data_IF_833594537268
#
_entry.id   IF_833594537268
#
_cell.length_a   1.000
_cell.length_b   1.000
_cell.length_c   1.000
_cell.angle_alpha   90.00
_cell.angle_beta   90.00
_cell.angle_gamma   90.00
#
_symmetry.space_group_name_H-M   'P 1'
#
loop_
_entity.id
_entity.type
_entity.pdbx_description
1 polymer ?
#
# COMPACT_ATOMS: atom_id res chain seq x y z
N UNK A 1 -5.71 33.11 30.93
CA UNK A 1 -6.74 32.01 30.36
C UNK A 1 -6.81 30.83 31.55
N UNK A 2 -7.44 31.16 32.94
CA UNK A 2 -7.58 30.37 33.64
C UNK A 2 -8.49 29.35 33.49
N UNK A 3 -8.15 28.07 34.74
CA UNK A 3 -8.68 26.94 34.99
C UNK A 3 -9.25 26.06 33.69
N UNK A 4 -8.62 24.97 33.60
CA UNK A 4 -9.05 23.62 32.85
C UNK A 4 -9.04 23.08 34.52
N UNK A 5 -9.79 22.08 35.08
CA UNK A 5 -10.41 21.62 35.83
C UNK A 5 -9.30 20.24 35.90
N UNK A 6 -8.43 19.77 35.91
CA UNK A 6 -7.86 18.60 36.16
C UNK A 6 -8.23 17.98 37.45
N UNK A 7 -9.26 16.44 36.99
CA UNK A 7 -9.91 15.57 38.06
C UNK A 7 -8.45 14.40 38.36
N UNK A 8 -7.31 15.31 37.64
CA UNK A 8 -6.08 14.00 38.02
C UNK A 8 -5.39 14.86 39.37
N UNK A 9 -5.15 14.83 40.34
CA UNK A 9 -4.34 14.90 41.94
C UNK A 9 -3.12 14.58 40.87
N UNK A 10 -2.39 15.81 40.86
CA UNK A 10 -0.86 15.89 40.73
C UNK A 10 0.18 15.45 41.91
N UNK A 11 0.16 13.73 41.65
CA UNK A 11 1.32 13.22 43.05
C UNK A 11 2.34 14.00 43.26
N UNK A 12 3.13 15.05 41.93
CA UNK A 12 3.76 15.67 42.00
C UNK A 12 4.00 17.24 42.83
N UNK A 13 2.78 17.14 43.73
CA UNK A 13 2.42 18.81 43.57
C UNK A 13 2.64 18.61 45.67
N UNK A 14 3.37 17.36 46.16
CA UNK A 14 3.35 17.23 47.33
C UNK A 14 5.45 17.58 47.49
N UNK A 15 6.21 17.67 46.28
CA UNK A 15 7.50 17.37 46.08
C UNK A 15 7.95 18.71 46.02
N UNK A 16 9.60 19.21 46.73
CA UNK A 16 9.85 20.69 45.92
C UNK A 16 9.88 20.90 45.20
N UNK A 17 9.89 22.13 45.00
CA UNK A 17 9.81 22.53 43.51
C UNK A 17 11.15 22.09 42.86
N UNK A 18 12.33 22.19 43.29
CA UNK A 18 13.44 22.12 42.95
C UNK A 18 13.48 20.55 42.30
N UNK A 19 13.04 19.59 43.21
CA UNK A 19 13.02 18.43 43.03
C UNK A 19 11.81 17.50 41.76
N UNK A 20 11.04 19.08 41.70
CA UNK A 20 9.56 18.51 40.80
C UNK A 20 10.13 18.72 39.44
N UNK A 21 11.54 19.89 39.07
CA UNK A 21 12.26 20.53 38.04
C UNK A 21 12.87 19.38 37.44
N UNK A 22 13.47 18.43 38.65
CA UNK A 22 14.38 17.63 38.20
C UNK A 22 13.82 16.66 37.47
N UNK A 23 12.83 15.70 38.17
CA UNK A 23 11.86 14.61 37.72
C UNK A 23 11.40 14.94 36.87
N UNK A 24 11.25 15.92 36.66
CA UNK A 24 10.30 16.62 34.96
C UNK A 24 11.45 16.19 34.06
N UNK A 25 12.42 17.17 34.42
CA UNK A 25 13.93 17.30 33.39
C UNK A 25 14.50 15.50 33.01
N UNK A 26 14.30 14.99 34.18
CA UNK A 26 14.59 13.06 33.89
C UNK A 26 13.60 12.42 33.35
N UNK A 27 12.54 12.74 33.23
CA UNK A 27 11.35 12.13 32.69
C UNK A 27 11.16 12.66 31.30
N UNK A 28 11.48 13.70 30.81
CA UNK A 28 11.25 14.15 29.34
C UNK A 28 12.81 13.44 28.72
N UNK A 29 13.52 13.03 29.14
CA UNK A 29 14.51 12.13 28.52
C UNK A 29 14.59 11.12 29.00
N UNK A 30 14.15 10.31 29.70
CA UNK A 30 13.84 8.97 29.74
C UNK A 30 13.07 8.60 28.29
N UNK A 31 11.72 9.63 28.50
CA UNK A 31 10.67 9.50 27.03
C UNK A 31 11.28 9.48 25.89
N UNK A 32 12.82 10.54 25.75
CA UNK A 32 13.48 11.02 24.79
C UNK A 32 14.44 9.21 24.38
N UNK A 33 14.79 8.92 25.37
CA UNK A 33 15.66 7.76 25.14
C UNK A 33 14.52 6.37 24.74
N UNK A 34 13.32 6.39 25.44
CA UNK A 34 12.39 5.60 25.00
C UNK A 34 11.93 5.46 23.81
N UNK A 35 11.56 6.12 23.55
CA UNK A 35 11.10 7.26 21.83
C UNK A 35 12.64 6.84 21.02
N UNK A 36 12.98 7.21 21.19
CA UNK A 36 14.68 6.63 20.09
C UNK A 36 14.76 4.76 20.35
N UNK A 37 14.93 4.31 21.13
CA UNK A 37 15.20 2.82 21.44
C UNK A 37 13.92 2.34 20.33
N UNK A 38 13.08 2.53 20.76
CA UNK A 38 11.70 2.07 19.85
C UNK A 38 11.42 2.16 18.50
N UNK A 39 12.05 3.54 17.65
CA UNK A 39 12.28 3.84 17.01
C UNK A 39 13.96 3.30 16.09
N UNK A 40 14.59 2.96 16.75
CA UNK A 40 15.62 1.96 16.39
C UNK A 40 15.46 0.51 16.57
N UNK A 41 14.64 -0.03 17.35
CA UNK A 41 14.04 -1.18 17.01
C UNK A 41 13.28 -1.80 15.90
N UNK A 42 12.56 -0.87 16.23
CA UNK A 42 11.51 -0.73 14.30
C UNK A 42 12.02 -0.11 12.89
N UNK A 43 13.49 0.34 13.31
CA UNK A 43 14.01 0.61 12.12
C UNK A 43 14.77 -0.74 11.72
N UNK A 44 15.50 -1.25 12.72
CA UNK A 44 16.60 -2.42 12.10
C UNK A 44 15.39 -3.67 12.18
N UNK A 45 14.29 -3.88 12.62
CA UNK A 45 12.81 -4.50 12.05
C UNK A 45 12.70 -4.61 10.60
N UNK A 46 12.55 -3.22 10.41
CA UNK A 46 11.98 -3.13 8.59
C UNK A 46 13.20 -3.19 7.75
N UNK A 47 14.65 -3.32 8.52
CA UNK A 47 15.99 -3.15 7.66
C UNK A 47 16.13 -4.49 7.68
N UNK A 48 16.42 -5.38 8.13
CA UNK A 48 16.67 -6.84 8.18
C UNK A 48 15.03 -7.55 8.07
N UNK A 49 14.15 -7.04 7.49
CA UNK A 49 13.05 -7.84 7.10
C UNK A 49 13.34 -8.96 6.05
N UNK A 50 13.05 -10.27 6.21
CA UNK A 50 12.48 -10.81 4.56
C UNK A 50 11.63 -11.74 4.82
N UNK A 51 10.83 -11.74 3.29
CA UNK A 51 9.61 -12.48 2.92
C UNK A 51 9.45 -13.94 3.60
N UNK A 52 10.67 -15.17 3.84
CA UNK A 52 11.16 -16.35 4.46
C UNK A 52 10.70 -16.38 5.89
N UNK A 53 10.75 -15.03 6.53
CA UNK A 53 10.19 -14.84 7.85
C UNK A 53 8.95 -15.42 8.38
N UNK A 54 8.63 -15.84 9.99
CA UNK A 54 7.08 -16.17 10.44
C UNK A 54 6.59 -14.49 10.23
N UNK A 55 5.33 -14.64 9.50
CA UNK A 55 4.72 -13.24 9.65
C UNK A 55 3.11 -14.04 9.54
N UNK A 56 2.36 -12.93 9.75
CA UNK A 56 0.67 -13.50 9.26
C UNK A 56 -0.01 -14.00 8.28
N UNK A 57 1.09 -13.64 7.29
CA UNK A 57 0.88 -14.04 6.15
C UNK A 57 1.86 -15.22 5.92
N UNK A 58 2.91 -15.87 6.49
CA UNK A 58 3.79 -16.64 5.56
C UNK A 58 3.89 -17.72 7.36
N UNK A 59 3.29 -18.75 7.69
CA UNK A 59 3.81 -19.70 7.94
C UNK A 59 4.57 -20.47 8.11
N UNK A 60 5.50 -20.90 8.79
CA UNK A 60 6.82 -21.12 8.41
C UNK A 60 7.51 -22.00 9.97
N UNK A 61 8.32 -23.06 9.99
CA UNK A 61 8.74 -23.64 10.85
C UNK A 61 10.21 -23.17 11.11
N UNK A 62 10.76 -22.15 9.92
CA UNK A 62 11.95 -21.62 10.39
C UNK A 62 12.21 -20.72 11.84
N UNK A 63 13.58 -20.31 12.45
CA UNK A 63 13.28 -19.36 12.81
C UNK A 63 13.61 -18.25 12.66
N UNK A 64 13.17 -16.93 12.84
CA UNK A 64 13.08 -15.70 12.38
C UNK A 64 14.79 -15.64 12.11
N UNK A 65 14.36 -15.04 10.65
CA UNK A 65 16.14 -13.88 10.34
C UNK A 65 16.01 -12.34 10.93
N UNK A 66 15.18 -11.99 11.15
CA UNK A 66 15.03 -10.54 11.45
C UNK A 66 15.96 -10.44 12.71
N UNK A 67 16.90 -9.61 12.78
CA UNK A 67 17.51 -9.13 13.66
C UNK A 67 17.27 -8.71 15.20
N UNK A 68 15.81 -8.09 15.19
CA UNK A 68 14.65 -7.69 16.44
C UNK A 68 14.04 -9.21 16.74
N UNK A 69 14.21 -10.20 15.91
CA UNK A 69 13.78 -11.60 16.80
C UNK A 69 12.42 -11.98 16.15
N UNK A 70 11.78 -12.34 16.91
CA UNK A 70 10.09 -12.84 16.17
C UNK A 70 9.16 -11.41 16.42
N UNK A 71 9.10 -10.61 17.12
CA UNK A 71 8.21 -9.13 17.23
C UNK A 71 8.71 -8.63 15.93
N UNK A 72 10.19 -8.20 15.88
CA UNK A 72 10.42 -7.47 15.01
C UNK A 72 9.92 -7.83 13.54
N UNK A 73 10.48 -9.11 12.90
CA UNK A 73 9.78 -9.77 11.78
C UNK A 73 7.89 -9.47 12.03
N UNK A 74 7.65 -9.84 12.41
CA UNK A 74 5.90 -9.46 12.52
C UNK A 74 5.36 -7.82 12.46
N UNK A 75 6.44 -7.10 12.82
CA UNK A 75 6.12 -5.53 12.99
C UNK A 75 6.69 -4.70 11.77
N UNK A 76 7.50 -5.39 11.10
CA UNK A 76 8.06 -5.01 9.70
C UNK A 76 7.62 -5.56 8.41
N UNK A 77 6.82 -6.74 8.73
CA UNK A 77 5.63 -7.43 7.43
C UNK A 77 4.61 -6.79 7.73
N UNK A 78 3.57 -6.03 8.76
CA UNK A 78 2.58 -5.43 8.76
C UNK A 78 3.50 -4.17 8.38
N UNK A 79 4.34 -3.47 8.92
CA UNK A 79 4.50 -2.26 8.21
C UNK A 79 4.44 -1.96 6.91
N UNK A 80 5.37 -2.69 6.26
CA UNK A 80 5.70 -2.95 4.72
C UNK A 80 4.59 -3.63 4.04
N UNK A 81 3.73 -4.42 4.19
CA UNK A 81 2.59 -4.53 3.81
C UNK A 81 1.54 -3.78 3.78
N UNK A 82 1.47 -2.66 5.13
CA UNK A 82 0.40 -1.54 5.36
C UNK A 82 0.65 -0.64 4.45
N UNK A 83 1.83 0.40 4.77
CA UNK A 83 2.84 1.16 4.07
C UNK A 83 3.63 1.57 3.65
N UNK A 84 4.57 -0.14 2.67
CA UNK A 84 5.51 -0.16 2.00
C UNK A 84 6.74 0.55 2.51
N UNK A 85 7.41 1.30 1.78
CA UNK A 85 8.61 2.25 1.82
C UNK A 85 8.02 3.44 2.87
N UNK A 86 7.09 3.78 2.72
CA UNK A 86 6.54 5.49 3.38
C UNK A 86 6.64 4.59 4.96
N UNK A 87 6.49 2.87 5.28
CA UNK A 87 6.77 3.12 6.75
C UNK A 87 7.79 3.62 7.56
N UNK A 88 9.18 3.98 6.67
CA UNK A 88 10.31 4.49 6.99
C UNK A 88 10.09 5.71 7.83
N UNK A 89 9.41 6.52 7.02
CA UNK A 89 8.87 7.80 7.40
C UNK A 89 7.91 7.77 8.66
N UNK A 90 7.04 6.83 9.10
CA UNK A 90 6.32 6.59 10.58
C UNK A 90 7.70 6.33 11.27
N UNK A 91 8.20 6.42 11.21
CA UNK A 91 9.40 5.73 12.11
C UNK A 91 10.73 7.39 12.74
N UNK A 92 10.75 8.06 11.75
CA UNK A 92 10.88 9.28 12.33
C UNK A 92 11.01 10.13 13.13
N UNK A 93 9.46 10.35 13.52
CA UNK A 93 9.28 11.32 14.95
C UNK A 93 9.85 10.41 15.62
N UNK A 94 10.18 9.43 16.45
CA UNK A 94 10.55 8.51 17.47
C UNK A 94 11.95 8.93 17.99
N UNK A 95 12.95 9.30 16.74
CA UNK A 95 14.27 9.99 16.53
C UNK A 95 14.07 11.66 16.50
N UNK A 96 13.25 12.40 15.98
CA UNK A 96 13.23 13.59 15.92
C UNK A 96 12.62 14.43 17.10
N UNK A 97 11.35 13.87 17.65
CA UNK A 97 11.02 14.22 18.74
C UNK A 97 11.26 13.60 19.86
N UNK A 98 12.38 12.35 19.78
CA UNK A 98 13.17 11.85 20.90
C UNK A 98 14.41 12.52 21.31
N UNK A 99 15.24 13.23 20.02
CA UNK A 99 15.88 14.79 20.15
C UNK A 99 15.71 15.44 20.92
N UNK A 100 14.71 16.01 20.43
CA UNK A 100 14.17 17.07 20.90
C UNK A 100 13.78 17.15 22.61
N UNK A 101 13.12 16.19 23.09
CA UNK A 101 12.88 15.58 24.00
C UNK A 101 14.22 15.54 25.29
N UNK A 102 15.27 15.26 24.45
CA UNK A 102 16.48 15.54 24.88
C UNK A 102 17.11 16.76 24.59
N UNK A 103 16.93 17.28 23.38
CA UNK A 103 17.34 18.85 24.01
C UNK A 103 16.36 19.84 24.78
N UNK A 104 15.56 19.20 25.72
CA UNK A 104 14.39 20.21 26.40
C UNK A 104 13.77 21.00 25.55
N UNK A 105 13.41 20.91 24.46
CA UNK A 105 12.92 21.70 23.45
C UNK A 105 11.11 21.27 23.32
N UNK A 106 10.67 22.57 24.10
CA UNK A 106 9.08 21.87 23.97
C UNK A 106 8.46 21.92 22.68
N UNK A 107 7.57 20.96 22.06
CA UNK A 107 6.52 20.57 21.19
C UNK A 107 5.07 20.94 21.72
N UNK A 108 5.23 22.35 20.93
CA UNK A 108 3.69 22.77 21.23
C UNK A 108 2.50 22.18 19.97
N UNK A 109 1.26 21.74 20.43
CA UNK A 109 0.62 21.35 19.82
C UNK A 109 0.94 20.09 19.21
N UNK A 110 1.51 18.95 19.93
CA UNK A 110 1.98 17.87 19.56
C UNK A 110 0.73 17.00 18.93
N UNK A 111 -0.51 17.13 19.75
CA UNK A 111 -2.01 16.64 18.66
C UNK A 111 -1.97 16.71 17.17
N UNK A 112 -1.57 18.07 16.97
CA UNK A 112 -1.96 18.23 15.96
C UNK A 112 -0.55 17.83 14.97
N UNK A 113 0.83 17.07 15.38
CA UNK A 113 1.69 16.93 15.08
C UNK A 113 1.91 15.76 14.84
N UNK A 114 1.19 14.97 15.58
CA UNK A 114 1.02 13.33 15.75
C UNK A 114 -0.03 13.34 14.24
N UNK A 115 -1.30 13.72 14.27
CA UNK A 115 -1.95 13.65 12.97
C UNK A 115 -1.37 14.14 11.72
N UNK A 116 -0.67 15.34 11.86
CA UNK A 116 0.03 15.68 10.55
C UNK A 116 1.07 14.59 10.17
N UNK A 117 1.77 13.92 11.13
CA UNK A 117 2.62 12.68 10.98
C UNK A 117 1.98 11.59 10.08
N UNK A 118 0.83 11.09 10.68
CA UNK A 118 0.33 9.73 10.38
C UNK A 118 -0.49 10.27 8.61
N UNK A 119 -0.82 11.97 8.65
CA UNK A 119 -1.60 12.04 7.64
C UNK A 119 0.15 11.87 6.59
N UNK A 120 0.87 12.48 6.92
CA UNK A 120 2.10 12.68 5.92
C UNK A 120 2.49 11.32 5.37
N UNK A 121 2.36 10.68 6.30
CA UNK A 121 2.84 8.97 6.22
C UNK A 121 2.00 8.26 4.83
N UNK A 122 0.57 8.72 5.19
CA UNK A 122 -0.35 8.05 3.72
C UNK A 122 0.12 8.60 2.65
N UNK A 123 0.06 9.92 3.23
CA UNK A 123 0.20 10.92 1.66
C UNK A 123 1.34 10.31 1.05
N UNK A 124 2.88 10.45 1.35
CA UNK A 124 4.12 9.61 0.99
C UNK A 124 3.70 8.40 0.69
N UNK A 125 2.98 6.98 1.08
CA UNK A 125 2.37 6.38 0.88
C UNK A 125 1.46 5.94 -0.63
N UNK A 126 0.72 6.93 -0.78
CA UNK A 126 -0.28 7.30 -2.04
C UNK A 126 0.85 7.67 -3.27
N UNK A 127 2.05 8.57 -2.95
CA UNK A 127 3.20 9.02 -3.88
C UNK A 127 4.02 8.25 -4.38
N UNK A 128 4.16 6.94 -3.03
CA UNK A 128 5.45 6.19 -3.94
C UNK A 128 4.57 4.97 -4.53
N UNK A 129 3.14 4.74 -4.07
CA UNK A 129 2.51 3.33 -4.70
C UNK A 129 2.25 4.51 -6.34
N UNK A 130 2.41 5.42 -6.91
CA UNK A 130 1.96 5.68 -7.97
C UNK A 130 3.28 6.05 -8.69
N UNK A 131 4.37 5.84 -7.94
CA UNK A 131 5.87 5.24 -9.18
C UNK A 131 5.76 3.80 -9.46
N UNK A 132 6.53 3.86 -10.65
CA UNK A 132 6.56 2.57 -11.20
C UNK A 132 7.42 1.57 -10.04
N UNK A 133 7.12 0.52 -9.91
CA UNK A 133 7.20 -0.56 -9.21
C UNK A 133 8.60 -1.13 -9.56
N UNK A 134 10.20 -1.60 -9.01
CA UNK A 134 11.47 -1.81 -9.17
C UNK A 134 11.16 -3.14 -9.57
N UNK A 135 11.46 -3.89 -10.68
CA UNK A 135 12.20 -5.10 -10.85
C UNK A 135 12.55 -6.25 -9.53
N UNK A 136 13.21 -5.72 -8.90
CA UNK A 136 13.73 -6.32 -7.66
C UNK A 136 12.55 -6.09 -6.00
N UNK A 137 11.55 -5.41 -6.16
CA UNK A 137 10.49 -5.16 -5.02
C UNK A 137 10.09 -6.53 -4.92
N UNK A 138 10.15 -7.00 -3.63
CA UNK A 138 9.58 -8.16 -3.14
C UNK A 138 8.42 -8.38 -2.68
N UNK A 139 7.53 -7.41 -2.60
CA UNK A 139 5.95 -7.39 -2.41
C UNK A 139 4.95 -7.63 -3.95
N UNK A 140 3.88 -7.94 -3.48
CA UNK A 140 2.80 -8.01 -4.66
C UNK A 140 2.53 -6.94 -4.73
N UNK A 141 2.03 -6.07 -3.57
CA UNK A 141 2.18 -4.65 -3.27
C UNK A 141 2.90 -3.75 -3.82
N UNK A 142 2.47 -2.23 -4.59
CA UNK A 142 3.19 -1.05 -4.69
C UNK A 142 3.96 -0.94 -3.96
N UNK A 143 4.79 0.29 -3.77
CA UNK A 143 6.23 0.64 -3.21
C UNK A 143 5.51 1.68 -2.06
N UNK A 144 4.17 2.33 -1.85
CA UNK A 144 3.22 2.06 -1.19
C UNK A 144 2.69 1.66 -0.32
N UNK A 145 2.72 0.12 -0.35
CA UNK A 145 2.05 -0.78 0.44
C UNK A 145 0.71 -0.96 0.07
N UNK A 146 -0.36 -1.81 1.04
CA UNK A 146 -1.55 -1.62 0.45
C UNK A 146 -2.38 -0.51 0.82
N UNK A 147 -2.04 0.53 2.06
CA UNK A 147 -2.80 1.80 2.07
C UNK A 147 -2.53 2.75 1.07
N UNK A 148 -1.58 2.71 0.39
CA UNK A 148 -0.72 3.30 -0.52
C UNK A 148 -1.23 3.15 -1.94
N UNK A 149 -1.35 1.88 -2.51
CA UNK A 149 -2.20 1.48 -3.43
C UNK A 149 -3.39 1.53 -3.53
N UNK A 150 -4.12 1.70 -2.35
CA UNK A 150 -5.66 1.96 -2.61
C UNK A 150 -5.84 3.61 -2.15
N UNK A 151 -5.10 4.25 -1.87
CA UNK A 151 -5.48 6.00 -2.27
C UNK A 151 -4.70 6.09 -3.54
N UNK A 152 -3.69 5.77 -4.05
CA UNK A 152 -3.26 5.72 -5.23
C UNK A 152 -4.20 5.59 -6.79
N UNK A 153 -4.90 4.08 -6.11
CA UNK A 153 -6.22 3.81 -7.28
C UNK A 153 -7.16 4.89 -7.25
N UNK A 154 -7.68 5.52 -6.15
CA UNK A 154 -8.46 6.79 -6.17
C UNK A 154 -7.91 7.91 -6.60
N UNK A 155 -6.78 8.37 -6.58
CA UNK A 155 -5.80 9.08 -7.49
C UNK A 155 -6.38 8.82 -9.00
N UNK A 156 -6.09 7.50 -9.56
CA UNK A 156 -5.95 7.21 -10.43
C UNK A 156 -7.36 7.36 -11.03
N UNK A 157 -8.59 6.88 -10.48
CA UNK A 157 -9.74 7.16 -11.18
C UNK A 157 -10.20 8.47 -10.72
N UNK A 158 -9.53 9.60 -10.46
CA UNK A 158 -9.84 11.04 -10.51
C UNK A 158 -9.53 11.33 -11.90
N UNK A 159 -8.01 10.78 -11.86
CA UNK A 159 -7.38 11.72 -13.00
C UNK A 159 -7.65 10.51 -14.51
N UNK A 160 -7.57 9.59 -14.77
CA UNK A 160 -8.10 8.71 -15.77
C UNK A 160 -8.91 9.13 -16.84
N UNK A 161 -10.19 9.28 -16.34
CA UNK A 161 -11.16 9.81 -17.44
C UNK A 161 -10.74 11.00 -18.09
N UNK A 162 -10.15 11.62 -17.61
CA UNK A 162 -9.41 13.15 -18.65
C UNK A 162 -8.01 13.05 -19.22
N UNK A 163 -6.99 12.01 -18.77
CA UNK A 163 -5.71 11.76 -19.10
C UNK A 163 -5.28 10.20 -19.20
N UNK A 164 -3.56 9.73 -19.77
CA UNK A 164 -3.21 8.18 -19.65
C UNK A 164 -2.94 7.94 -18.85
N UNK A 165 -2.81 6.31 -18.37
CA UNK A 165 -3.02 5.79 -16.95
C UNK A 165 -1.64 6.60 -16.45
N UNK A 166 -0.46 6.91 -17.06
CA UNK A 166 0.53 6.89 -16.59
C UNK A 166 1.07 8.38 -16.27
N UNK A 167 0.35 9.01 -16.86
CA UNK A 167 -0.11 10.65 -16.67
C UNK A 167 -0.64 11.07 -15.27
N UNK A 168 -2.04 9.70 -15.07
CA UNK A 168 -3.09 9.56 -14.00
C UNK A 168 -2.32 9.17 -12.80
N UNK A 169 -1.23 8.73 -12.67
CA UNK A 169 -0.33 8.39 -11.16
C UNK A 169 0.32 9.21 -11.19
N UNK A 170 1.28 9.99 -12.02
CA UNK A 170 2.48 10.91 -12.14
C UNK A 170 1.59 12.52 -11.58
N UNK A 171 0.53 12.77 -12.20
CA UNK A 171 -0.50 13.72 -11.51
C UNK A 171 -0.78 13.38 -10.09
N UNK A 172 -1.38 12.24 -9.75
CA UNK A 172 -1.41 12.07 -8.45
C UNK A 172 -0.24 11.70 -7.24
N UNK A 173 1.05 11.38 -7.87
CA UNK A 173 2.30 11.77 -7.31
C UNK A 173 2.94 13.11 -7.06
N UNK A 174 2.55 13.92 -7.84
CA UNK A 174 2.67 15.62 -8.20
C UNK A 174 1.84 16.25 -6.78
N UNK A 175 0.95 15.85 -7.26
CA UNK A 175 -0.66 16.08 -6.07
C UNK A 175 -0.13 15.94 -4.66
N UNK A 176 0.17 15.14 -4.50
CA UNK A 176 0.23 13.97 -2.71
C UNK A 176 1.52 14.48 -2.38
N UNK A 177 3.22 14.29 -3.02
CA UNK A 177 3.91 14.38 -2.66
C UNK A 177 4.33 15.85 -1.97
N UNK A 178 4.09 17.17 -2.74
CA UNK A 178 4.32 17.99 -1.76
C UNK A 178 3.89 17.94 -0.77
N UNK A 179 2.31 17.72 -0.22
CA UNK A 179 1.20 17.99 0.64
C UNK A 179 2.17 17.11 1.71
N UNK A 180 2.79 15.69 1.46
CA UNK A 180 3.47 14.73 2.34
C UNK A 180 4.20 15.58 2.72
N UNK A 181 5.28 16.22 1.95
CA UNK A 181 6.37 16.92 2.54
C UNK A 181 6.09 18.24 3.18
N UNK A 182 5.13 19.27 2.78
CA UNK A 182 4.89 19.97 4.33
C UNK A 182 4.37 19.17 5.64
N UNK A 183 3.72 18.15 5.47
CA UNK A 183 3.36 17.64 6.39
C UNK A 183 4.17 17.92 7.49
N UNK A 184 5.39 16.79 7.09
CA UNK A 184 6.44 16.20 7.46
C UNK A 184 7.20 17.16 8.04
N UNK A 185 7.79 18.28 7.15
CA UNK A 185 8.37 19.63 8.43
C UNK A 185 7.30 20.05 9.00
N UNK A 186 6.05 20.39 8.54
CA UNK A 186 5.29 20.98 10.22
C UNK A 186 5.22 20.03 11.49
N UNK A 187 4.88 18.80 11.15
CA UNK A 187 5.14 17.41 11.93
C UNK A 187 6.40 17.41 12.78
N UNK A 188 7.75 17.66 12.03
CA UNK A 188 9.02 17.42 12.86
C UNK A 188 9.86 18.88 13.28
N UNK A 189 8.55 20.00 13.45
CA UNK A 189 8.96 21.45 14.02
C UNK A 189 9.91 21.93 13.20
N UNK A 190 10.43 21.69 11.71
CA UNK A 190 11.49 22.33 11.39
C UNK A 190 10.70 23.66 10.50
N UNK A 191 11.74 24.39 11.31
CA UNK A 191 11.41 26.11 10.53
C UNK A 191 12.26 25.47 9.08
N UNK A 192 12.14 27.17 8.65
CA UNK A 192 12.66 27.22 7.00
C UNK A 192 14.06 27.89 7.57
N UNK A 193 14.27 28.00 8.86
CA UNK A 193 15.48 28.86 9.51
C UNK A 193 16.46 27.42 9.62
N UNK A 194 15.78 26.42 10.02
CA UNK A 194 16.68 25.21 10.57
C UNK A 194 16.88 24.61 8.73
N UNK A 195 16.15 24.43 8.28
CA UNK A 195 16.68 24.00 6.92
C UNK A 195 17.95 24.83 6.40
N UNK A 196 17.45 26.28 6.01
CA UNK A 196 19.10 27.20 5.48
C UNK A 196 20.11 26.68 6.35
N UNK A 197 20.58 26.53 8.12
CA UNK A 197 21.42 26.76 8.36
C UNK A 197 22.18 24.79 8.15
N UNK A 198 20.88 23.59 7.70
CA UNK A 198 21.39 22.69 7.54
C UNK A 198 21.79 22.74 6.05
N UNK A 199 21.66 23.60 5.53
CA UNK A 199 22.10 23.51 3.81
C UNK A 199 23.26 23.96 3.87
N UNK A 200 23.72 25.12 4.74
CA UNK A 200 25.23 25.63 4.80
C UNK A 200 26.14 24.82 5.13
N UNK A 201 25.42 24.40 6.44
CA UNK A 201 26.16 22.50 7.34
C UNK A 201 26.86 21.86 6.13
N UNK A 202 25.65 21.57 5.39
CA UNK A 202 26.16 20.81 4.20
C UNK A 202 26.89 20.90 3.36
N UNK A 203 26.87 22.28 2.82
CA UNK A 203 28.02 22.93 1.77
C UNK A 203 29.12 23.17 2.47
N UNK A 204 29.34 23.07 3.89
CA UNK A 204 30.51 23.54 4.40
C UNK A 204 31.35 22.24 4.87
N UNK A 205 30.72 20.84 5.00
CA UNK A 205 30.90 19.67 4.87
C UNK A 205 31.84 19.52 3.53
N UNK A 206 31.27 19.57 2.81
CA UNK A 206 31.36 19.47 1.29
C UNK A 206 32.98 19.83 0.81
N UNK A 207 32.66 21.51 1.28
CA UNK A 207 34.66 22.06 1.33
C UNK A 207 35.38 22.07 2.00
N UNK A 208 35.18 21.31 3.26
CA UNK A 208 35.92 20.52 4.04
C UNK A 208 36.82 18.75 3.68
N UNK A 209 35.78 18.41 2.78
CA UNK A 209 35.97 17.26 2.19
C UNK A 209 37.09 17.70 0.73
N UNK A 210 36.70 18.36 -0.12
CA UNK A 210 37.10 18.64 -1.37
C UNK A 210 38.50 19.19 -0.93
N UNK A 211 38.65 20.11 -0.02
CA UNK A 211 40.05 20.64 0.58
C UNK A 211 40.66 19.70 1.33
N UNK A 212 40.38 18.33 1.96
CA UNK A 212 41.52 17.21 2.78
C UNK A 212 41.37 16.33 1.33
N UNK A 213 40.76 16.41 0.14
CA UNK A 213 40.49 15.52 -0.98
C UNK A 213 41.96 16.07 -1.82
N UNK A 214 41.75 17.72 -1.78
CA UNK A 214 43.23 18.17 -2.78
C UNK A 214 44.28 18.56 -1.90
N UNK A 215 44.02 18.51 -0.63
CA UNK A 215 45.23 18.48 -0.24
C UNK A 215 46.27 17.18 0.11
N UNK A 216 45.26 15.96 0.01
CA UNK A 216 45.90 14.77 -0.26
C UNK A 216 46.15 14.32 -1.80
N UNK A 217 45.91 14.62 -2.61
CA UNK A 217 46.58 15.24 -3.71
C UNK A 217 47.77 15.58 -4.41
N UNK A 218 48.14 17.09 -3.20
CA UNK A 218 49.00 17.65 -3.07
C UNK A 218 50.09 17.18 -2.39
N UNK A 219 49.77 16.56 -1.50
CA UNK A 219 50.81 15.63 -0.35
C UNK A 219 51.33 14.50 -1.01
N UNK A 220 50.38 14.04 -1.84
CA UNK A 220 50.47 12.85 -2.91
C UNK A 220 51.47 12.42 -4.04
N UNK A 221 51.61 13.72 -4.43
CA UNK A 221 52.71 14.19 -5.90
C UNK A 221 54.35 14.92 -5.64
N UNK A 222 54.62 14.72 -4.12
CA UNK A 222 55.65 15.51 -3.66
C UNK A 222 56.82 14.17 -3.01
N UNK A 223 56.96 13.63 -4.00
CA UNK A 223 58.48 12.70 -3.90
C UNK A 223 59.49 13.73 -4.14
N UNK A 224 60.30 13.75 -3.32
CA UNK A 224 61.71 14.80 -3.68
C UNK A 224 62.59 13.69 -5.00
N UNK A 225 63.01 14.40 -5.74
CA UNK A 225 63.51 14.22 -6.95
C UNK A 225 65.10 14.71 -6.92
N UNK A 226 66.22 13.35 -6.90
CA UNK A 226 67.28 13.40 -6.59
C UNK A 226 67.34 14.04 -8.16
N UNK A 227 68.57 15.27 -8.21
CA UNK A 227 69.72 15.66 -9.27
C UNK A 227 70.05 14.90 -9.99
N UNK A 228 69.96 14.79 -11.44
CA UNK A 228 70.71 14.21 -12.46
C UNK A 228 69.58 14.68 -13.62
N UNK A 229 70.07 15.01 -14.73
CA UNK A 229 71.21 14.97 -15.82
C UNK A 229 69.96 14.80 -16.86
N UNK A 230 70.67 15.71 -17.91
CA UNK A 230 70.66 15.75 -19.46
C UNK A 230 69.64 14.93 -19.98
N UNK A 231 68.52 15.88 -21.07
CA UNK A 231 68.42 15.28 -22.49
C UNK A 231 67.13 13.92 -22.65
N UNK A 232 66.26 13.87 -22.85
CA UNK A 232 65.40 13.43 -23.92
C UNK A 232 63.90 13.69 -23.80
N UNK A 233 63.40 14.15 -25.20
CA UNK A 233 61.95 14.80 -25.63
C UNK A 233 61.20 13.79 -24.75
N UNK A 234 60.15 13.95 -23.79
CA UNK A 234 59.61 12.86 -23.06
C UNK A 234 58.10 13.52 -24.01
N UNK A 235 57.29 12.50 -24.35
CA UNK A 235 56.08 12.55 -24.94
C UNK A 235 55.17 12.69 -23.80
N UNK A 236 54.04 13.65 -24.45
CA UNK A 236 53.07 13.82 -23.46
C UNK A 236 52.39 12.60 -23.28
N UNK A 237 52.46 12.28 -22.02
CA UNK A 237 51.40 10.88 -21.32
C UNK A 237 49.65 11.27 -21.85
N UNK A 238 49.47 10.17 -22.70
CA UNK A 238 48.46 10.57 -23.19
C UNK A 238 47.21 10.20 -21.18
N UNK A 239 46.41 10.94 -21.50
CA UNK A 239 45.19 10.58 -20.04
C UNK A 239 44.58 9.10 -20.89
N UNK A 240 44.21 8.51 -19.54
CA UNK A 240 43.57 7.51 -19.83
C UNK A 240 42.07 7.63 -20.17
N UNK A 241 41.69 7.77 -20.97
CA UNK A 241 39.90 8.35 -21.51
C UNK A 241 39.22 7.22 -20.62
N UNK A 242 39.01 7.30 -19.48
CA UNK A 242 38.34 6.91 -18.71
C UNK A 242 36.88 7.21 -19.03
N UNK A 243 35.94 6.79 -20.10
CA UNK A 243 34.91 6.65 -20.46
C UNK A 243 34.00 6.69 -19.00
N UNK A 244 33.22 8.05 -18.84
CA UNK A 244 32.15 7.97 -17.90
C UNK A 244 31.17 7.22 -17.72
N UNK A 245 31.03 6.45 -17.07
CA UNK A 245 29.94 5.50 -16.47
C UNK A 245 28.54 6.10 -17.55
N UNK A 246 27.33 4.94 -17.74
CA UNK A 246 26.57 6.09 -18.05
C UNK A 246 25.66 6.35 -17.48
N UNK A 247 25.83 6.11 -15.97
CA UNK A 247 25.33 7.00 -14.67
C UNK A 247 25.73 8.25 -14.72
N UNK A 248 26.60 8.66 -15.01
CA UNK A 248 27.53 9.88 -14.58
C UNK A 248 27.32 10.42 -15.37
N UNK A 249 27.01 9.95 -16.83
CA UNK A 249 26.54 10.95 -18.24
C UNK A 249 24.91 11.07 -17.81
N UNK A 250 24.22 10.17 -17.48
CA UNK A 250 23.04 10.51 -16.82
C UNK A 250 22.53 11.42 -16.21
N UNK A 251 23.26 11.35 -15.24
CA UNK A 251 23.38 12.58 -13.70
C UNK A 251 23.85 13.78 -14.52
N UNK A 252 25.25 13.84 -15.31
CA UNK A 252 25.53 15.12 -15.35
C UNK A 252 24.13 15.79 -16.20
N UNK A 253 23.13 14.98 -17.57
CA UNK A 253 22.49 15.49 -18.05
C UNK A 253 21.37 15.72 -17.55
N UNK A 254 20.43 15.03 -16.78
CA UNK A 254 19.86 15.16 -16.03
C UNK A 254 19.62 16.24 -14.55
N UNK A 255 21.27 16.65 -14.40
CA UNK A 255 21.43 17.91 -13.97
C UNK A 255 21.57 18.85 -14.53
N UNK A 256 21.85 18.81 -15.63
CA UNK A 256 22.21 19.87 -16.55
C UNK A 256 20.52 20.54 -17.33
N UNK A 257 19.17 19.56 -17.37
CA UNK A 257 18.28 19.53 -17.80
C UNK A 257 17.46 20.26 -16.55
N UNK A 258 17.76 19.71 -15.44
CA UNK A 258 16.63 20.25 -14.43
C UNK A 258 17.54 21.46 -13.62
N UNK A 259 18.63 21.99 -14.02
CA UNK A 259 18.99 23.46 -13.94
C UNK A 259 18.81 24.16 -14.89
N UNK A 260 18.51 23.64 -16.03
CA UNK A 260 18.08 24.88 -17.03
C UNK A 260 16.24 25.01 -17.13
N UNK A 261 15.55 23.61 -16.92
CA UNK A 261 14.69 23.92 -16.17
C UNK A 261 13.93 24.73 -14.95
N UNK A 262 14.55 24.25 -13.43
CA UNK A 262 14.40 25.32 -12.72
C UNK A 262 14.88 26.95 -13.79
N UNK A 263 15.60 27.57 -14.01
CA UNK A 263 16.37 28.67 -14.62
C UNK A 263 15.20 29.23 -15.37
N UNK A 264 14.39 28.32 -16.57
CA UNK A 264 13.24 28.75 -17.13
C UNK A 264 12.21 29.29 -16.69
N UNK A 265 12.16 28.27 -15.56
CA UNK A 265 10.87 28.66 -14.58
C UNK A 265 10.75 29.96 -13.53
N UNK A 266 11.93 29.85 -13.16
CA UNK A 266 12.15 30.80 -12.20
C UNK A 266 12.73 32.70 -12.80
N UNK A 267 12.45 32.24 -14.09
CA UNK A 267 13.19 33.64 -15.07
C UNK A 267 12.15 33.87 -16.06
N UNK A 268 10.17 33.71 -15.36
CA UNK A 268 9.25 34.82 -16.28
C UNK A 268 9.74 36.51 -16.12
N UNK A 269 10.01 36.36 -17.11
CA UNK A 269 9.90 38.20 -17.22
C UNK A 269 11.23 38.95 -18.30
N UNK A 270 11.23 38.88 -19.59
CA UNK A 270 11.17 39.31 -20.11
C UNK A 270 12.64 38.67 -21.26
N UNK A 271 12.65 38.21 -22.07
CA UNK A 271 13.91 37.91 -23.12
C UNK A 271 13.12 36.32 -23.71
N UNK A 272 12.63 35.61 -24.68
CA UNK A 272 12.70 34.25 -25.20
C UNK A 272 13.36 35.40 -26.51
N UNK A 273 14.49 34.52 -26.84
CA UNK A 273 14.46 35.00 -28.50
C UNK A 273 14.07 34.48 -29.47
N UNK A 274 13.65 35.76 -30.22
CA UNK A 274 12.93 35.86 -31.12
C UNK A 274 13.12 35.00 -32.59
N UNK A 275 12.49 33.59 -33.27
CA UNK A 275 12.83 32.86 -34.03
C UNK A 275 12.87 33.94 -35.33
N UNK A 276 14.01 33.14 -36.40
CA UNK A 276 13.91 33.82 -37.61
C UNK A 276 12.96 34.73 -38.58
N UNK A 277 11.84 34.06 -38.54
CA UNK A 277 10.59 34.08 -38.95
C UNK A 277 9.95 35.42 -38.82
N UNK A 278 10.20 35.03 -37.10
CA UNK A 278 9.84 36.24 -36.16
C UNK A 278 10.49 38.14 -36.38
N UNK A 279 12.02 37.69 -36.61
CA UNK A 279 12.87 38.89 -36.79
C UNK A 279 12.44 39.27 -38.33
N UNK A 280 12.16 38.80 -38.99
CA UNK A 280 11.83 38.87 -40.63
C UNK A 280 10.45 39.80 -40.42
N UNK A 281 9.35 38.92 -40.23
CA UNK A 281 8.11 39.37 -39.91
C UNK A 281 8.27 41.12 -39.50
N UNK A 282 8.81 40.95 -38.19
CA UNK A 282 8.89 42.38 -37.45
C UNK A 282 9.43 43.39 -38.31
N UNK A 283 10.70 43.21 -39.11
CA UNK A 283 11.79 43.82 -40.15
C UNK A 283 10.32 44.41 -40.79
N UNK A 284 9.39 43.95 -41.63
CA UNK A 284 8.49 44.23 -42.47
C UNK A 284 7.31 44.91 -42.30
N UNK A 285 7.40 45.26 -41.34
CA UNK A 285 6.50 45.95 -40.63
C UNK A 285 4.28 45.61 -40.53
N UNK A 286 3.92 44.46 -40.17
CA UNK A 286 2.87 43.74 -40.40
C UNK A 286 2.58 43.10 -39.27
N UNK A 287 2.66 43.91 -37.90
CA UNK A 287 1.42 43.37 -36.53
C UNK A 287 -0.01 44.26 -36.78
N UNK A 288 -0.74 43.78 -37.28
CA UNK A 288 -2.12 44.14 -37.43
C UNK A 288 -2.65 43.18 -37.78
N UNK A 289 -3.36 42.07 -37.02
CA UNK A 289 -4.80 41.28 -36.98
C UNK A 289 -4.67 39.81 -36.18
N UNK A 290 -4.24 39.48 -35.46
CA UNK A 290 -5.30 38.14 -34.89
C UNK A 290 -5.98 38.28 -33.82
N UNK A 291 -6.86 38.26 -34.14
CA UNK A 291 -7.91 37.90 -33.21
C UNK A 291 -9.49 38.80 -33.62
N UNK A 292 -10.08 37.84 -34.80
CA UNK A 292 -11.24 37.86 -34.84
C UNK A 292 -12.08 36.62 -36.19
N UNK A 293 -12.93 36.27 -35.85
CA UNK A 293 -13.83 35.08 -36.10
C UNK A 293 -14.45 33.92 -35.18
N UNK A 294 -15.47 33.60 -34.58
CA UNK A 294 -16.99 34.57 -34.98
C UNK A 294 -17.91 33.63 -34.50
N UNK A 295 -19.02 34.86 -34.00
CA UNK A 295 -19.87 34.49 -32.89
C UNK A 295 -21.14 33.52 -33.97
N UNK A 296 -22.03 32.67 -33.10
CA UNK A 296 -22.89 31.82 -33.80
C UNK A 296 -23.10 30.34 -32.76
N UNK A 297 -23.64 30.72 -31.83
CA UNK A 297 -24.24 29.46 -30.92
C UNK A 297 -24.19 29.35 -29.68
N UNK A 298 -25.15 29.68 -29.03
CA UNK A 298 -24.71 29.65 -26.80
C UNK A 298 -24.99 28.58 -26.04
N UNK A 299 -23.88 28.25 -25.35
CA UNK A 299 -23.52 27.27 -24.74
C UNK A 299 -25.36 26.46 -24.13
N UNK A 300 -26.23 27.15 -23.82
CA UNK A 300 -27.29 26.82 -23.51
C UNK A 300 -28.34 26.38 -24.00
N UNK A 301 -28.49 25.91 -25.23
CA UNK A 301 -28.97 25.36 -26.10
C UNK A 301 -28.59 23.83 -26.25
N UNK A 302 -27.18 23.98 -26.19
CA UNK A 302 -26.36 22.37 -26.28
C UNK A 302 -26.93 21.48 -25.40
N UNK A 303 -27.11 22.56 -24.05
CA UNK A 303 -27.67 21.67 -22.58
C UNK A 303 -29.23 21.30 -22.74
N UNK A 304 -30.08 21.59 -23.32
CA UNK A 304 -31.25 21.47 -22.87
C UNK A 304 -31.72 20.49 -24.00
N UNK A 305 -31.08 20.37 -25.07
CA UNK A 305 -31.34 18.87 -25.91
C UNK A 305 -30.70 17.62 -25.51
N UNK A 306 -29.70 17.80 -24.61
CA UNK A 306 -28.59 16.54 -24.32
C UNK A 306 -29.90 15.90 -23.09
N UNK A 307 -30.75 16.88 -22.46
CA UNK A 307 -31.64 16.67 -21.23
C UNK A 307 -32.79 15.86 -21.60
N UNK A 308 -33.54 16.02 -22.89
CA UNK A 308 -34.40 15.85 -23.57
C UNK A 308 -34.54 14.73 -23.93
N UNK A 309 -33.36 14.16 -24.56
CA UNK A 309 -32.64 12.70 -25.09
C UNK A 309 -32.60 11.71 -24.09
N UNK A 310 -31.78 12.40 -22.74
CA UNK A 310 -31.80 11.31 -21.58
C UNK A 310 -33.04 10.81 -20.93
N UNK A 311 -34.46 11.87 -21.06
CA UNK A 311 -35.38 11.41 -20.14
C UNK A 311 -36.39 10.38 -21.46
N UNK A 312 -36.28 10.70 -22.66
CA UNK A 312 -36.92 9.39 -23.23
C UNK A 312 -36.21 7.88 -23.63
N UNK A 313 -35.29 8.06 -22.82
CA UNK A 313 -34.87 6.31 -22.67
C UNK A 313 -34.81 5.92 -21.28
N UNK A 314 -35.55 6.65 -20.23
CA UNK A 314 -35.67 5.96 -19.13
C UNK A 314 -37.15 5.28 -18.82
N UNK A 315 -37.91 6.01 -19.85
CA UNK A 315 -39.76 5.53 -19.91
C UNK A 315 -39.78 4.25 -20.77
N UNK A 316 -38.57 3.34 -21.05
CA UNK A 316 -39.02 2.61 -21.97
C UNK A 316 -38.71 0.99 -21.29
N UNK A 317 -37.86 0.82 -19.70
CA UNK A 317 -37.79 -0.27 -18.99
C UNK A 317 -38.61 -0.49 -18.15
N UNK A 318 -39.57 -1.04 -18.00
CA UNK A 318 -40.69 -1.28 -16.65
C UNK A 318 -41.12 -2.79 -16.84
N UNK A 319 -40.07 -3.63 -16.49
CA UNK A 319 -40.44 -5.37 -16.55
C UNK A 319 -40.77 -5.65 -15.25
N UNK A 320 -41.91 -6.13 -15.95
CA UNK A 320 -43.25 -7.25 -14.71
C UNK A 320 -42.73 -8.24 -14.38
N UNK A 321 -42.82 -8.91 -13.36
CA UNK A 321 -42.38 -10.42 -12.69
C UNK A 321 -43.27 -11.45 -13.51
N UNK A 322 -42.80 -12.44 -14.04
CA UNK A 322 -43.74 -13.69 -14.98
C UNK A 322 -43.68 -14.84 -13.72
N UNK A 323 -44.60 -15.45 -13.40
CA UNK A 323 -44.84 -16.09 -12.18
C UNK A 323 -45.15 -17.86 -12.32
N UNK A 324 -44.70 -18.31 -13.74
CA UNK A 324 -44.34 -19.61 -14.18
C UNK A 324 -42.83 -20.42 -14.46
N UNK A 325 -42.47 -20.63 -13.41
CA UNK A 325 -41.05 -21.32 -13.27
C UNK A 325 -41.05 -22.30 -12.45
N UNK A 326 -40.36 -23.67 -13.15
CA UNK A 326 -40.26 -24.93 -12.59
C UNK A 326 -38.69 -24.82 -11.62
N UNK A 327 -39.45 -25.15 -10.05
CA UNK A 327 -38.43 -24.95 -8.78
C UNK A 327 -36.67 -25.36 -8.79
N UNK A 328 -36.01 -25.40 -7.76
CA UNK A 328 -35.01 -25.65 -8.17
C UNK A 328 -34.27 -26.87 -8.29
N UNK A 329 -33.27 -26.70 -9.26
CA UNK A 329 -32.11 -27.97 -9.57
C UNK A 329 -31.93 -28.33 -8.39
N UNK A 330 -31.67 -29.60 -8.04
CA UNK A 330 -30.88 -30.36 -6.82
C UNK A 330 -29.29 -31.12 -8.21
N UNK A 331 -28.55 -30.57 -7.75
CA UNK A 331 -27.12 -31.20 -8.35
C UNK A 331 -26.52 -32.17 -7.30
N UNK A 332 -26.81 -33.29 -7.20
CA UNK A 332 -26.25 -34.25 -6.40
C UNK A 332 -24.77 -35.01 -7.12
N UNK A 333 -23.46 -34.27 -6.42
CA UNK A 333 -22.09 -34.55 -7.38
C UNK A 333 -22.16 -36.67 -7.11
N UNK A 334 -22.14 -37.13 -8.01
CA UNK A 334 -21.93 -38.68 -8.04
C UNK A 334 -20.71 -38.90 -7.44
N UNK A 335 -20.56 -39.28 -5.91
CA UNK A 335 -19.98 -39.84 -5.53
C UNK A 335 -19.35 -41.17 -5.67
N UNK A 336 -18.12 -40.70 -6.95
CA UNK A 336 -17.66 -42.24 -6.94
C UNK A 336 -16.88 -43.17 -5.78
N UNK A 337 -17.59 -44.17 -5.47
CA UNK A 337 -16.96 -45.23 -4.21
C UNK A 337 -15.69 -45.28 -4.50
N UNK A 338 -14.59 -44.11 -3.19
CA UNK A 338 -13.26 -44.50 -2.96
C UNK A 338 -12.57 -45.54 -3.15
N UNK A 339 -12.09 -45.69 -4.33
CA UNK A 339 -11.01 -47.17 -4.34
C UNK A 339 -9.89 -46.86 -3.45
N UNK A 340 -9.13 -47.38 -3.03
CA UNK A 340 -8.03 -47.39 -1.81
C UNK A 340 -6.71 -47.28 -2.67
N UNK A 341 -6.12 -46.54 -2.05
CA UNK A 341 -5.11 -46.41 -2.54
C UNK A 341 -3.71 -47.45 -2.77
N UNK A 342 -3.13 -47.71 -3.57
CA UNK A 342 -2.06 -48.59 -3.74
C UNK A 342 -1.14 -48.37 -2.30
N UNK A 343 -0.98 -47.57 -1.71
CA UNK A 343 -0.07 -48.09 -0.08
C UNK A 343 -1.20 -48.48 0.57
N UNK A 344 -2.05 -48.01 0.77
CA UNK A 344 -3.11 -48.13 1.25
C UNK A 344 -3.25 -50.06 1.61
N UNK A 345 -3.34 -50.44 -0.08
CA UNK A 345 -3.43 -51.76 -0.24
C UNK A 345 -2.10 -53.09 0.08
N UNK A 346 -1.05 -51.94 0.06
CA UNK A 346 0.27 -52.84 0.46
C UNK A 346 0.58 -52.56 1.82
N UNK A 347 0.47 -51.89 2.34
CA UNK A 347 0.36 -51.81 4.04
C UNK A 347 -0.56 -52.05 4.54
N UNK A 348 -1.91 -52.49 4.19
CA UNK A 348 -3.19 -53.92 4.80
C UNK A 348 -2.27 -54.91 4.92
N UNK A 349 -1.29 -55.08 4.81
CA UNK A 349 -0.29 -56.62 5.08
C UNK A 349 0.77 -56.13 5.44
N UNK A 350 1.33 -56.70 6.78
CA UNK A 350 2.08 -56.54 7.72
C UNK A 350 3.36 -57.24 6.99
N UNK A 351 4.51 -56.18 6.68
CA UNK A 351 5.86 -57.26 6.21
C UNK A 351 6.72 -57.06 8.13
N UNK A 352 7.12 -59.07 7.82
CA UNK A 352 7.93 -59.21 9.46
C UNK A 352 8.63 -58.09 9.03
N UNK A 353 9.47 -57.73 10.29
CA UNK A 353 10.82 -56.98 10.52
C UNK A 353 11.96 -57.78 10.30
N UNK A 354 12.37 -58.05 9.93
CA UNK A 354 13.84 -58.68 9.46
C UNK A 354 15.41 -57.84 9.82
N UNK A 355 15.07 -56.43 9.79
CA UNK A 355 16.39 -55.47 9.77
C UNK A 355 16.52 -55.16 11.22
N UNK A 356 17.71 -55.04 11.27
CA UNK A 356 18.10 -54.00 12.61
C UNK A 356 17.71 -52.61 12.93
N UNK A 357 17.06 -52.33 14.06
CA UNK A 357 16.99 -50.97 14.07
C UNK A 357 17.87 -49.72 13.82
N UNK A 358 18.01 -48.81 13.14
CA UNK A 358 19.08 -48.02 12.76
C UNK A 358 18.64 -46.48 12.09
N UNK A 359 17.94 -47.10 10.77
CA UNK A 359 16.67 -46.09 10.03
C UNK A 359 15.63 -45.39 10.29
N UNK A 360 15.58 -44.54 9.87
CA UNK A 360 14.05 -43.82 10.22
C UNK A 360 12.76 -44.70 9.04
N UNK A 361 12.06 -44.82 9.52
CA UNK A 361 10.89 -45.77 9.50
C UNK A 361 9.50 -44.69 8.99
N UNK A 362 8.98 -45.04 7.32
CA UNK A 362 7.83 -44.09 7.37
C UNK A 362 6.19 -44.70 8.29
N UNK A 363 5.88 -43.82 9.10
CA UNK A 363 4.93 -44.13 10.01
C UNK A 363 3.63 -44.82 9.04
N UNK A 364 2.79 -45.89 9.23
CA UNK A 364 1.94 -46.90 8.60
C UNK A 364 0.61 -46.08 8.64
N UNK A 365 0.04 -45.99 7.98
CA UNK A 365 -1.53 -45.76 7.53
C UNK A 365 -2.59 -46.20 8.68
N UNK A 366 -2.24 -47.50 9.14
CA UNK A 366 -2.92 -47.82 10.56
C UNK A 366 -3.07 -46.87 11.86
N UNK A 367 -1.96 -46.17 11.56
CA UNK A 367 -2.02 -45.09 12.57
C UNK A 367 -3.48 -43.92 12.62
N UNK A 368 -3.94 -44.23 11.28
CA UNK A 368 -5.01 -43.16 10.83
C UNK A 368 -6.69 -43.85 10.87
N UNK A 369 -7.26 -43.04 11.63
CA UNK A 369 -8.81 -43.87 11.71
C UNK A 369 -9.35 -44.03 10.52
N UNK A 370 -10.10 -44.46 10.23
CA UNK A 370 -11.18 -45.07 8.94
C UNK A 370 -12.10 -43.85 9.00
N UNK A 371 -12.67 -43.84 7.94
CA UNK A 371 -14.13 -42.62 7.54
C UNK A 371 -14.44 -43.46 8.06
N UNK A 372 -15.43 -42.91 9.17
CA UNK A 372 -16.45 -43.28 9.40
C UNK A 372 -17.67 -43.38 8.15
N UNK A 373 -18.58 -44.20 7.93
CA UNK A 373 -19.71 -43.72 6.90
C UNK A 373 -20.13 -42.91 6.99
N UNK A 374 -21.10 -42.01 6.13
CA UNK A 374 -22.00 -41.05 6.37
C UNK A 374 -22.68 -41.53 7.06
N UNK A 375 -22.92 -40.82 8.28
CA UNK A 375 -24.40 -40.81 9.23
C UNK A 375 -25.45 -41.19 8.29
N UNK A 376 -26.42 -41.43 8.73
CA UNK A 376 -28.41 -41.95 8.07
C UNK A 376 -28.50 -40.47 7.60
N UNK A 377 -28.03 -39.55 8.49
CA UNK A 377 -28.44 -37.79 8.27
C UNK A 377 -28.06 -37.46 7.04
N UNK A 378 -27.30 -37.92 5.95
CA UNK A 378 -26.69 -37.48 4.68
C UNK A 378 -27.79 -37.71 3.66
N UNK A 379 -28.42 -38.54 4.45
CA UNK A 379 -29.64 -38.51 3.08
C UNK A 379 -30.91 -37.84 3.17
N UNK A 380 -30.80 -36.48 2.84
CA UNK A 380 -31.57 -35.49 2.55
C UNK A 380 -32.26 -35.86 1.04
N UNK A 381 -33.58 -35.97 1.01
CA UNK A 381 -34.42 -36.61 0.10
C UNK A 381 -34.60 -35.01 -0.83
N UNK A 382 -34.29 -35.35 -2.18
CA UNK A 382 -34.61 -33.90 -3.09
C UNK A 382 -36.20 -33.09 -3.00
N UNK A 383 -37.34 -33.73 -2.41
CA UNK A 383 -38.35 -33.19 -2.03
C UNK A 383 -37.93 -32.39 -0.75
N UNK A 384 -36.96 -33.13 -0.14
CA UNK A 384 -36.82 -32.25 1.34
C UNK A 384 -35.88 -30.74 1.28
N UNK A 385 -34.54 -30.92 0.37
CA UNK A 385 -33.82 -30.11 -0.63
C UNK A 385 -34.89 -28.80 -1.32
N UNK A 386 -35.94 -29.08 -1.83
CA UNK A 386 -36.74 -28.53 -2.69
C UNK A 386 -37.67 -27.39 -1.71
N UNK A 387 -38.06 -28.22 -0.76
CA UNK A 387 -39.27 -27.30 0.52
C UNK A 387 -38.01 -26.42 1.24
N UNK A 388 -37.19 -27.34 2.02
CA UNK A 388 -35.92 -26.38 2.19
C UNK A 388 -35.78 -24.52 1.36
N UNK A 389 -35.34 -24.87 0.28
CA UNK A 389 -35.14 -24.17 -0.41
C UNK A 389 -36.30 -22.88 -1.01
N UNK A 390 -37.74 -23.45 -1.46
CA UNK A 390 -38.59 -22.56 -1.19
C UNK A 390 -38.96 -22.16 0.50
N UNK A 391 -38.52 -22.72 1.32
CA UNK A 391 -38.18 -21.97 2.81
C UNK A 391 -37.39 -20.57 3.07
N UNK A 392 -36.29 -20.89 2.31
CA UNK A 392 -35.77 -19.85 2.25
C UNK A 392 -36.02 -18.67 1.02
N UNK A 393 -36.14 -19.39 0.33
CA UNK A 393 -36.90 -18.11 -0.52
C UNK A 393 -38.05 -17.04 -0.12
N UNK A 394 -39.17 -17.69 0.92
CA UNK A 394 -39.94 -17.31 1.58
C UNK A 394 -39.33 -16.38 2.77
N UNK A 395 -37.97 -16.51 3.46
CA UNK A 395 -37.36 -15.82 4.60
C UNK A 395 -36.61 -15.15 3.69
N UNK A 396 -36.04 -15.18 2.55
CA UNK A 396 -35.84 -13.60 1.84
C UNK A 396 -36.25 -12.50 1.50
N UNK A 397 -37.38 -12.99 1.08
CA UNK A 397 -38.85 -12.21 0.92
C UNK A 397 -39.14 -11.22 2.01
N UNK A 398 -39.32 -12.07 3.24
CA UNK A 398 -40.19 -11.41 4.32
C UNK A 398 -38.60 -9.91 4.63
N UNK A 399 -37.72 -10.20 4.32
CA UNK A 399 -36.27 -9.40 4.48
C UNK A 399 -35.88 -8.06 3.77
N UNK A 400 -36.89 -8.38 2.22
CA UNK A 400 -36.89 -7.40 1.14
C UNK A 400 -36.31 -7.80 0.12
N UNK A 401 -35.54 -8.86 0.10
CA UNK A 401 -34.67 -9.38 -0.99
C UNK A 401 -35.87 -10.13 -1.81
N UNK A 402 -36.12 -10.11 -3.07
CA UNK A 402 -36.25 -10.53 -4.09
C UNK A 402 -35.57 -11.19 -4.94
N UNK A 403 -35.26 -12.50 -5.14
CA UNK A 403 -34.68 -13.64 -5.59
C UNK A 403 -35.21 -15.15 -5.86
N UNK A 404 -34.63 -15.55 -6.68
CA UNK A 404 -34.59 -17.45 -6.90
C UNK A 404 -33.63 -17.81 -6.68
N UNK A 405 -34.23 -19.09 -5.84
CA UNK A 405 -33.10 -19.99 -5.68
C UNK A 405 -32.62 -20.80 -7.12
N UNK A 406 -31.93 -21.27 -7.48
CA UNK A 406 -31.37 -21.71 -8.98
C UNK A 406 -31.17 -23.29 -8.93
N UNK A 407 -30.41 -23.14 -7.83
CA UNK A 407 -29.54 -24.82 -7.52
C UNK A 407 -29.38 -24.73 -6.46
N UNK A 408 -29.12 -25.97 -6.00
CA UNK A 408 -28.94 -26.79 -4.75
C UNK A 408 -27.91 -27.44 -4.65
N UNK A 409 -26.97 -27.60 -4.06
CA UNK A 409 -26.04 -28.54 -3.58
C UNK A 409 -24.96 -29.03 -2.52
N UNK A 410 -26.05 -30.42 -2.26
CA UNK A 410 -25.80 -30.83 -0.79
C UNK A 410 -24.32 -31.31 -0.57
N UNK A 411 -23.56 -30.42 0.41
CA UNK A 411 -22.27 -31.18 1.17
C UNK A 411 -22.19 -32.06 1.91
N UNK A 412 -20.55 -32.34 2.30
CA UNK A 412 -20.61 -33.71 4.01
C UNK A 412 -21.37 -32.10 4.73
N UNK A 413 -20.63 -31.10 5.14
CA UNK A 413 -21.15 -30.62 6.38
C UNK A 413 -22.53 -29.77 6.05
N UNK A 414 -22.22 -29.13 4.87
CA UNK A 414 -22.92 -27.71 4.74
C UNK A 414 -23.91 -27.74 2.87
N UNK A 415 -25.40 -27.35 3.22
CA UNK A 415 -25.53 -27.32 1.63
C UNK A 415 -25.55 -25.98 1.13
N UNK A 416 -25.06 -26.06 0.12
CA UNK A 416 -24.94 -24.68 -0.44
C UNK A 416 -26.01 -24.19 -1.59
N UNK A 417 -26.80 -23.33 -1.38
CA UNK A 417 -27.89 -22.54 -2.20
C UNK A 417 -27.52 -21.87 -3.28
N UNK A 418 -27.72 -21.42 -3.86
CA UNK A 418 -27.77 -20.59 -5.07
C UNK A 418 -28.71 -19.70 -5.34
N UNK A 419 -28.31 -18.32 -4.85
CA UNK A 419 -29.30 -17.63 -5.11
C UNK A 419 -29.08 -16.35 -6.08
N UNK A 420 -29.93 -16.25 -7.04
CA UNK A 420 -29.73 -14.81 -8.21
C UNK A 420 -31.07 -13.92 -7.86
N UNK A 421 -30.22 -12.64 -7.56
CA UNK A 421 -30.98 -11.77 -6.55
C UNK A 421 -31.67 -10.83 -7.88
N UNK A 422 -32.83 -10.19 -7.64
CA UNK A 422 -33.45 -9.67 -8.50
C UNK A 422 -32.78 -8.38 -8.64
N UNK A 423 -32.54 -7.69 -10.51
CA UNK A 423 -32.14 -5.88 -10.72
C UNK A 423 -32.30 -5.55 -9.44
N UNK A 424 -31.45 -4.48 -9.06
CA UNK A 424 -31.24 -3.82 -8.18
C UNK A 424 -30.93 -4.10 -6.56
N UNK A 425 -31.36 -5.24 -6.14
CA UNK A 425 -30.54 -5.66 -5.11
C UNK A 425 -29.28 -5.95 -4.79
N UNK A 426 -28.46 -5.33 -4.13
CA UNK A 426 -26.62 -4.98 -3.38
C UNK A 426 -26.83 -6.94 -3.09
N UNK A 427 -25.33 -7.34 -3.79
CA UNK A 427 -24.80 -8.64 -2.65
C UNK A 427 -24.43 -8.20 -1.30
N UNK A 428 -24.11 -7.33 -0.75
CA UNK A 428 -23.58 -6.69 0.44
C UNK A 428 -24.98 -6.65 1.13
N UNK A 429 -26.11 -6.57 0.94
CA UNK A 429 -27.43 -6.63 1.53
C UNK A 429 -27.67 -7.95 2.12
N UNK A 430 -27.94 -8.65 1.37
CA UNK A 430 -27.90 -10.31 1.38
C UNK A 430 -27.10 -10.70 2.15
N UNK A 431 -25.72 -10.35 2.42
CA UNK A 431 -24.45 -10.73 3.46
C UNK A 431 -24.56 -10.36 4.42
N UNK A 432 -24.86 -8.93 5.03
CA UNK A 432 -25.42 -8.23 6.09
C UNK A 432 -26.48 -9.47 6.88
N UNK A 433 -27.60 -9.90 6.14
CA UNK A 433 -28.65 -10.74 6.77
C UNK A 433 -28.03 -11.64 6.90
N UNK A 434 -27.01 -12.65 7.39
CA UNK A 434 -26.85 -14.03 7.38
C UNK A 434 -27.00 -14.13 9.14
N UNK A 435 -26.87 -13.75 9.85
CA UNK A 435 -27.63 -14.03 11.40
C UNK A 435 -28.78 -14.29 10.97
N UNK A 436 -29.63 -13.36 10.25
CA UNK A 436 -31.20 -13.39 10.74
C UNK A 436 -31.63 -14.51 9.52
N UNK A 437 -30.74 -14.71 8.81
CA UNK A 437 -31.32 -15.95 7.73
C UNK A 437 -30.69 -17.25 8.19
N UNK A 438 -29.49 -17.71 9.40
CA UNK A 438 -29.47 -18.60 10.13
C UNK A 438 -30.41 -18.94 11.34
N UNK A 439 -31.06 -17.29 11.79
CA UNK A 439 -32.54 -17.65 12.89
C UNK A 439 -33.50 -18.18 12.63
N UNK A 440 -33.84 -17.09 11.51
CA UNK A 440 -35.15 -17.69 10.50
C UNK A 440 -35.09 -19.42 9.74
N UNK A 441 -34.05 -19.73 9.56
CA UNK A 441 -34.10 -20.94 8.91
C UNK A 441 -33.32 -22.32 10.37
N UNK A 442 -33.66 -21.77 11.26
CA UNK A 442 -33.36 -22.78 12.56
C UNK A 442 -31.67 -23.25 12.26
N UNK A 443 -30.68 -22.71 11.53
CA UNK A 443 -29.60 -23.12 11.69
C UNK A 443 -29.03 -22.69 12.49
N UNK A 444 -27.73 -22.91 12.89
CA UNK A 444 -26.49 -23.27 13.58
C UNK A 444 -25.63 -21.29 13.44
N UNK A 445 -25.32 -21.62 11.92
CA UNK A 445 -24.98 -20.13 11.12
C UNK A 445 -25.25 -20.58 9.91
N UNK A 446 -25.04 -19.26 8.97
CA UNK A 446 -25.51 -18.83 7.86
C UNK A 446 -24.06 -18.36 7.26
N UNK A 447 -23.53 -18.87 5.92
CA UNK A 447 -22.29 -18.22 5.08
C UNK A 447 -22.85 -17.99 4.05
N UNK A 448 -22.70 -16.56 3.68
CA UNK A 448 -23.12 -15.52 2.41
C UNK A 448 -22.22 -15.68 1.86
N UNK A 449 -21.51 -15.65 0.58
CA UNK A 449 -21.28 -14.95 -0.32
C UNK A 449 -20.98 -15.16 -2.02
N UNK A 450 -20.72 -14.37 -2.54
CA UNK A 450 -20.71 -14.44 -4.06
C UNK A 450 -19.92 -15.12 -4.57
N UNK A 451 -20.59 -15.87 -5.74
CA UNK A 451 -19.99 -16.50 -6.81
C UNK A 451 -18.90 -16.39 -7.74
N UNK A 452 -17.58 -16.35 -7.63
CA UNK A 452 -17.10 -15.68 -8.78
C UNK A 452 -17.47 -16.74 -10.15
N UNK A 453 -16.92 -15.61 -11.17
CA UNK A 453 -17.61 -16.39 -12.25
C UNK A 453 -19.17 -16.37 -12.48
N UNK A 454 -20.39 -16.38 -11.73
CA UNK A 454 -21.42 -16.81 -11.52
C UNK A 454 -21.97 -15.40 -11.47
N UNK A 455 -23.23 -14.98 -11.70
CA UNK A 455 -24.52 -13.97 -11.25
C UNK A 455 -25.44 -13.99 -10.30
N UNK A 456 -24.66 -15.53 -9.11
CA UNK A 456 -25.45 -15.87 -8.28
C UNK A 456 -24.58 -15.74 -6.86
N UNK A 457 -25.70 -15.32 -5.67
CA UNK A 457 -25.02 -15.12 -4.35
C UNK A 457 -25.26 -16.74 -3.73
N UNK A 458 -24.02 -17.48 -3.26
CA UNK A 458 -24.09 -18.63 -2.56
C UNK A 458 -24.35 -18.64 -0.80
N UNK A 459 -25.42 -19.19 -0.48
CA UNK A 459 -26.45 -19.54 0.75
C UNK A 459 -25.51 -20.44 1.61
N UNK A 460 -24.84 -20.75 2.42
CA UNK A 460 -24.54 -22.43 3.00
C UNK A 460 -25.04 -22.04 4.41
N UNK A 461 -26.20 -23.55 4.53
CA UNK A 461 -26.87 -23.38 5.84
C UNK A 461 -25.95 -25.03 6.64
#
# INVERSE_FOLDING_TARGET
MQRVKSWLVDPLAFLPPSLRAFLARRAFEGIGVALIALGGFALLAVMSWSIDDPSFNNATTRAPGNWMGLPGAYVADIMLQTLGLAGVLLLLPFFVWGARAFAHRRINLIVFRVAAWLAATLFAATALSALPRFAFWPLALGLGGLLGDGLAALGFSLFSPFTVDGVAYALTALLTAPIAFFLILFAADIALADLKAAAIWVRDLRKGTVAAEEERRYASGARPRRRAGEDEAFARPHRPDVEPSRLRILAWEIGDRLTDGLDRILRRGDYAPLSQDEIDAARAGALGGFGQRGAGESAAERRARRREARNARIADERIEPKSDRPGPRVARSDTKPLKPSNRAAREAQPKLPLEPAGDYQLPPLSLLSKPKPPAMTAKLTDDALQANARLLESVLDDFGIRGEIISVRPGPVVTLYELEPAPGIKSSRVISLADDIARSMSAVSTRVAVVPGRNVIGIEL
#
